data_IF_727131926329
#
_entry.id   IF_727131926329
#
_cell.length_a   1.000
_cell.length_b   1.000
_cell.length_c   1.000
_cell.angle_alpha   90.00
_cell.angle_beta   90.00
_cell.angle_gamma   90.00
#
_symmetry.space_group_name_H-M   'P 1'
#
loop_
_entity.id
_entity.type
_entity.pdbx_description
1 polymer ?
#
# COMPACT_ATOMS: atom_id res chain seq x y z
N UNK A 1 -22.82 19.96 -23.21
CA UNK A 1 -22.55 19.26 -22.40
C UNK A 1 -21.12 18.88 -22.44
N UNK A 2 -20.65 19.10 -21.59
CA UNK A 2 -19.55 19.12 -21.04
C UNK A 2 -19.20 17.80 -20.17
N UNK A 3 -18.74 16.66 -20.65
CA UNK A 3 -18.05 15.70 -20.04
C UNK A 3 -16.75 16.34 -19.40
N UNK A 4 -16.60 15.78 -18.23
CA UNK A 4 -15.53 16.24 -17.63
C UNK A 4 -14.89 14.56 -16.95
N UNK A 5 -14.24 14.23 -17.35
CA UNK A 5 -12.76 12.68 -16.83
C UNK A 5 -12.35 13.32 -15.87
N UNK A 6 -12.51 12.27 -14.35
CA UNK A 6 -11.69 12.18 -13.27
C UNK A 6 -10.99 11.08 -12.55
N UNK A 7 -10.30 11.31 -12.12
CA UNK A 7 -9.41 9.51 -11.66
C UNK A 7 -10.22 9.49 -9.81
N UNK A 8 -11.24 8.28 -9.70
CA UNK A 8 -11.58 8.27 -8.53
C UNK A 8 -10.24 8.34 -7.53
N UNK A 9 -10.38 8.67 -6.55
CA UNK A 9 -9.30 8.36 -5.36
C UNK A 9 -8.71 7.73 -4.55
N UNK A 10 -9.70 6.62 -4.70
CA UNK A 10 -10.15 4.98 -4.11
C UNK A 10 -9.33 4.08 -5.11
N UNK A 11 -9.93 4.03 -6.10
CA UNK A 11 -9.87 2.91 -7.38
C UNK A 11 -8.88 3.21 -8.63
N UNK A 12 -8.84 4.28 -8.14
CA UNK A 12 -7.70 5.26 -9.23
C UNK A 12 -8.40 4.56 -10.72
N UNK A 13 -9.84 4.73 -10.89
CA UNK A 13 -11.03 4.08 -11.83
C UNK A 13 -11.27 5.38 -12.75
N UNK A 14 -10.87 5.71 -13.86
CA UNK A 14 -11.54 6.37 -15.07
C UNK A 14 -12.75 7.23 -15.09
N UNK A 15 -13.32 7.45 -13.96
CA UNK A 15 -14.58 7.89 -14.60
C UNK A 15 -14.77 9.16 -15.49
N UNK A 16 -15.84 9.27 -16.65
CA UNK A 16 -16.78 10.52 -16.78
C UNK A 16 -17.93 10.82 -16.81
N UNK A 17 -18.26 11.71 -16.12
CA UNK A 17 -19.55 12.12 -15.27
C UNK A 17 -19.76 13.78 -16.22
N UNK A 18 -21.49 14.04 -16.20
CA UNK A 18 -21.71 15.47 -16.89
C UNK A 18 -21.37 16.45 -15.87
N UNK A 19 -21.23 17.41 -15.79
CA UNK A 19 -21.18 18.54 -14.91
C UNK A 19 -22.41 18.75 -13.79
N UNK A 20 -23.09 18.09 -14.25
CA UNK A 20 -24.89 17.54 -13.73
C UNK A 20 -24.73 16.90 -11.66
N UNK A 21 -23.71 16.67 -12.21
CA UNK A 21 -22.87 15.84 -10.53
C UNK A 21 -21.86 16.45 -10.25
N UNK A 22 -21.92 17.36 -10.40
CA UNK A 22 -20.44 18.50 -9.40
C UNK A 22 -21.15 18.46 -7.93
N UNK A 23 -21.00 18.43 -6.82
CA UNK A 23 -21.27 18.45 -5.86
C UNK A 23 -22.05 17.51 -5.32
N UNK A 24 -22.28 16.81 -5.90
CA UNK A 24 -23.62 15.39 -5.64
C UNK A 24 -22.53 14.09 -4.99
N UNK A 25 -22.94 13.52 -4.18
CA UNK A 25 -22.48 11.95 -3.46
C UNK A 25 -22.73 10.99 -4.60
N UNK A 26 -21.97 10.44 -5.35
CA UNK A 26 -22.13 9.28 -6.24
C UNK A 26 -21.13 8.18 -5.87
N UNK A 27 -21.86 6.73 -5.62
CA UNK A 27 -21.36 5.79 -5.77
C UNK A 27 -20.37 5.27 -6.71
N UNK A 28 -19.15 4.78 -6.72
CA UNK A 28 -18.15 4.25 -7.54
C UNK A 28 -18.65 3.27 -8.08
N UNK A 29 -18.77 2.61 -9.31
CA UNK A 29 -19.28 1.28 -9.55
C UNK A 29 -17.64 0.10 -9.67
N UNK A 30 -16.64 0.67 -9.02
CA UNK A 30 -15.25 0.07 -8.72
C UNK A 30 -14.96 -0.54 -7.17
N UNK A 31 -15.26 0.58 -6.69
CA UNK A 31 -15.26 0.40 -5.03
C UNK A 31 -16.82 0.51 -4.84
N UNK A 32 -17.29 1.02 -4.61
CA UNK A 32 -18.77 0.99 -4.33
C UNK A 32 -18.67 2.47 -3.14
N UNK A 33 -17.47 2.82 -2.65
CA UNK A 33 -17.17 4.04 -2.33
C UNK A 33 -18.05 5.17 -2.76
N UNK A 34 -18.78 6.12 -1.77
CA UNK A 34 -19.17 7.65 -1.72
C UNK A 34 -18.23 8.34 -2.31
N UNK A 35 -18.36 9.20 -3.06
CA UNK A 35 -17.31 10.31 -3.11
C UNK A 35 -17.66 11.39 -4.10
N UNK A 36 -17.73 12.77 -3.27
CA UNK A 36 -18.13 13.59 -3.83
C UNK A 36 -17.11 14.38 -5.25
N UNK A 37 -18.28 14.53 -6.35
CA UNK A 37 -17.28 15.21 -7.47
C UNK A 37 -16.70 16.70 -7.19
N UNK A 38 -15.41 17.15 -7.29
CA UNK A 38 -14.86 18.03 -7.37
C UNK A 38 -15.12 19.09 -8.61
N UNK A 39 -15.79 20.24 -8.42
CA UNK A 39 -16.14 21.50 -9.38
C UNK A 39 -14.38 21.59 -9.86
N UNK A 40 -14.35 21.17 -11.18
CA UNK A 40 -13.56 21.97 -11.77
C UNK A 40 -13.88 23.62 -11.96
N UNK A 41 -13.53 24.28 -10.69
CA UNK A 41 -13.28 25.41 -11.08
C UNK A 41 -12.84 26.24 -9.58
N UNK A 42 -12.04 26.00 -8.99
CA UNK A 42 -11.38 26.90 -8.02
C UNK A 42 -12.19 27.35 -6.45
N UNK A 43 -11.51 26.03 -5.52
CA UNK A 43 -12.19 26.86 -4.04
C UNK A 43 -13.08 26.55 -3.11
N UNK A 44 -13.26 25.93 -2.39
CA UNK A 44 -14.16 25.73 -1.41
C UNK A 44 -15.02 26.18 -0.96
N UNK A 45 -16.53 25.99 -0.65
CA UNK A 45 -17.36 27.05 0.23
C UNK A 45 -18.54 26.08 0.52
N UNK A 46 -18.62 25.75 1.91
CA UNK A 46 -19.70 25.61 2.65
C UNK A 46 -20.85 26.36 2.33
N UNK A 47 -21.44 26.19 1.92
CA UNK A 47 -22.62 27.38 2.08
C UNK A 47 -22.43 28.84 2.87
N UNK A 48 -23.00 30.05 2.55
CA UNK A 48 -24.05 31.30 2.55
C UNK A 48 -23.90 32.30 2.03
N UNK A 49 -24.64 32.36 1.39
CA UNK A 49 -25.46 33.86 1.09
C UNK A 49 -24.93 35.47 1.33
N UNK A 50 -25.06 36.27 1.05
CA UNK A 50 -25.76 37.16 0.05
C UNK A 50 -25.07 38.79 0.65
N UNK A 51 -24.97 39.33 -0.96
CA UNK A 51 -25.17 40.88 -1.12
C UNK A 51 -24.44 42.04 -0.79
N UNK A 52 -24.20 43.16 -1.45
CA UNK A 52 -24.28 44.41 -1.43
C UNK A 52 -22.70 45.05 -0.97
N UNK A 53 -21.96 45.95 -1.94
CA UNK A 53 -21.56 47.21 -1.94
C UNK A 53 -20.04 47.24 -1.82
N UNK A 54 -19.26 48.12 -2.74
CA UNK A 54 -17.77 47.52 -2.00
C UNK A 54 -17.63 48.94 -1.46
N UNK A 55 -16.31 49.49 -0.70
CA UNK A 55 -15.05 49.29 -1.38
C UNK A 55 -14.06 48.90 -0.40
N UNK A 56 -12.84 48.92 -0.92
CA UNK A 56 -10.95 49.74 -0.88
C UNK A 56 -10.48 48.60 0.20
N UNK A 57 -10.10 48.28 0.38
CA UNK A 57 -8.75 47.37 1.14
C UNK A 57 -8.00 48.77 1.94
N UNK A 58 -8.05 48.56 3.42
CA UNK A 58 -6.81 49.20 3.88
C UNK A 58 -6.02 48.06 4.26
N UNK A 59 -4.87 48.84 3.66
CA UNK A 59 -3.16 48.37 3.92
C UNK A 59 -2.88 48.24 5.62
N UNK A 60 -3.03 47.36 6.11
CA UNK A 60 -2.94 47.42 7.98
C UNK A 60 -1.54 46.75 7.78
N UNK A 61 -0.34 47.18 8.12
CA UNK A 61 0.79 46.85 8.54
C UNK A 61 0.77 45.65 9.76
N UNK A 62 0.99 44.44 9.48
CA UNK A 62 0.51 43.53 10.83
C UNK A 62 2.27 42.94 11.01
N UNK A 63 2.78 43.36 12.21
CA UNK A 63 4.55 43.48 13.14
C UNK A 63 4.61 41.98 12.70
N UNK A 64 6.02 41.49 12.19
CA UNK A 64 6.73 40.71 12.24
C UNK A 64 6.22 39.71 12.98
N UNK A 65 5.62 38.72 12.56
CA UNK A 65 5.69 37.01 13.47
C UNK A 65 7.20 36.51 13.63
N UNK A 66 7.40 36.85 14.61
CA UNK A 66 8.63 36.23 15.47
C UNK A 66 8.71 34.32 14.76
N UNK A 67 9.63 34.00 13.84
CA UNK A 67 9.93 32.72 13.55
C UNK A 67 10.00 31.87 14.28
N UNK A 68 9.09 30.99 14.92
CA UNK A 68 8.99 29.70 15.80
C UNK A 68 9.91 28.65 16.10
N UNK A 69 11.06 28.86 15.77
CA UNK A 69 12.11 27.88 15.41
C UNK A 69 11.81 26.57 16.05
N UNK A 70 10.81 25.94 15.97
CA UNK A 70 11.04 24.57 16.78
C UNK A 70 10.67 23.39 15.88
N UNK A 71 10.74 23.47 14.63
CA UNK A 71 10.54 22.46 13.76
C UNK A 71 11.46 21.18 13.38
N UNK A 72 11.68 21.11 14.44
CA UNK A 72 13.34 19.61 14.21
C UNK A 72 13.51 18.79 15.25
N UNK A 73 12.22 18.89 16.04
CA UNK A 73 11.80 17.33 17.03
C UNK A 73 11.09 16.70 16.06
N UNK A 74 10.25 17.13 15.10
CA UNK A 74 9.41 15.68 14.75
C UNK A 74 9.51 15.06 13.78
N UNK A 75 11.09 15.37 12.80
CA UNK A 75 11.21 14.51 12.17
C UNK A 75 12.28 13.26 12.65
N UNK A 76 12.64 13.87 13.81
CA UNK A 76 13.43 12.12 14.67
C UNK A 76 12.55 10.82 14.73
N UNK A 77 11.30 11.15 15.34
CA UNK A 77 10.39 10.47 15.67
C UNK A 77 9.61 10.01 14.98
N UNK A 78 9.53 10.20 13.46
CA UNK A 78 8.83 9.75 11.81
C UNK A 78 10.08 8.58 11.67
N UNK A 79 11.43 8.84 12.14
CA UNK A 79 12.34 8.33 11.55
C UNK A 79 12.83 7.12 12.36
N UNK A 80 12.16 7.12 13.38
CA UNK A 80 12.62 6.15 14.04
C UNK A 80 11.61 4.85 14.29
N UNK A 81 10.64 4.40 13.29
CA UNK A 81 9.85 3.20 13.21
C UNK A 81 9.11 3.30 11.21
N UNK A 82 10.14 3.45 10.66
CA UNK A 82 10.19 3.50 9.37
C UNK A 82 10.80 1.57 9.25
N UNK A 83 10.05 0.49 9.32
CA UNK A 83 9.82 -0.94 9.66
C UNK A 83 10.63 -1.32 7.70
N UNK A 84 11.43 -1.53 7.17
CA UNK A 84 11.74 -1.99 5.94
C UNK A 84 11.29 -3.20 5.39
N UNK A 85 10.74 -2.85 4.41
CA UNK A 85 10.47 -4.07 3.71
C UNK A 85 11.68 -5.21 3.10
N UNK A 86 11.13 -6.63 3.47
CA UNK A 86 11.57 -7.50 3.58
C UNK A 86 11.16 -8.61 2.87
N UNK A 87 12.15 -9.37 2.33
CA UNK A 87 11.07 -10.72 1.66
C UNK A 87 11.73 -11.88 2.02
N UNK A 88 11.34 -13.07 2.48
CA UNK A 88 11.10 -14.45 3.22
C UNK A 88 11.29 -15.46 2.29
N UNK A 89 12.21 -16.18 1.62
CA UNK A 89 11.78 -17.11 0.74
C UNK A 89 11.64 -19.00 1.97
N UNK A 90 10.53 -19.45 1.96
CA UNK A 90 10.43 -20.79 2.83
C UNK A 90 10.79 -21.92 1.27
N UNK A 91 11.23 -22.68 1.13
CA UNK A 91 11.07 -23.86 0.58
C UNK A 91 11.07 -25.30 0.96
N UNK A 92 10.10 -25.80 0.49
CA UNK A 92 9.63 -27.14 1.40
C UNK A 92 10.48 -28.30 1.43
N UNK A 93 11.80 -28.86 0.72
CA UNK A 93 12.42 -29.33 0.87
C UNK A 93 13.56 -28.83 2.04
N UNK A 94 13.49 -27.53 2.03
CA UNK A 94 14.48 -26.68 3.14
C UNK A 94 14.49 -27.62 4.72
N UNK A 95 12.59 -27.65 4.63
CA UNK A 95 11.98 -28.02 6.02
C UNK A 95 11.25 -29.30 6.00
N UNK A 96 12.09 -30.18 5.14
CA UNK A 96 11.37 -31.55 5.09
C UNK A 96 12.57 -32.55 5.58
N UNK A 97 12.98 -33.10 6.78
CA UNK A 97 13.90 -33.68 7.31
C UNK A 97 13.27 -34.61 7.79
N UNK A 98 13.99 -35.88 7.65
CA UNK A 98 14.11 -37.18 7.75
C UNK A 98 12.56 -37.87 7.51
N UNK A 99 11.81 -37.50 6.29
CA UNK A 99 10.33 -37.67 6.28
C UNK A 99 9.20 -36.85 7.12
N UNK A 100 9.60 -35.97 7.72
CA UNK A 100 8.81 -35.17 8.52
C UNK A 100 8.99 -34.05 7.96
N UNK A 101 7.21 -33.36 7.72
CA UNK A 101 7.44 -32.05 7.28
C UNK A 101 7.25 -31.28 8.02
N UNK A 102 8.35 -30.35 8.34
CA UNK A 102 7.89 -29.09 9.48
C UNK A 102 7.69 -27.65 8.68
N UNK A 103 7.53 -27.71 7.24
CA UNK A 103 7.14 -26.52 6.49
C UNK A 103 6.54 -25.92 7.11
N UNK A 104 4.94 -26.59 7.49
CA UNK A 104 4.01 -25.12 8.21
C UNK A 104 4.32 -24.54 9.02
N UNK A 105 4.81 -25.88 10.35
CA UNK A 105 5.02 -24.80 11.34
C UNK A 105 6.15 -23.75 11.35
N UNK A 106 6.95 -24.01 10.60
CA UNK A 106 8.03 -22.66 10.56
C UNK A 106 7.40 -21.44 9.68
N UNK A 107 6.34 -21.85 8.68
CA UNK A 107 6.02 -21.11 8.31
C UNK A 107 4.96 -19.89 9.05
N UNK A 108 4.32 -21.03 9.67
CA UNK A 108 3.09 -20.64 10.65
C UNK A 108 4.08 -19.91 11.69
N UNK A 109 5.01 -20.42 12.58
CA UNK A 109 5.85 -19.81 13.49
C UNK A 109 6.92 -18.26 13.05
N UNK A 110 6.86 -18.04 12.08
CA UNK A 110 7.42 -16.88 10.93
C UNK A 110 6.14 -15.94 10.97
N UNK A 111 4.98 -16.54 10.60
CA UNK A 111 4.11 -15.30 10.75
C UNK A 111 3.52 -14.72 11.91
N UNK A 112 4.03 -15.61 12.56
CA UNK A 112 3.14 -15.65 14.07
C UNK A 112 4.15 -14.94 14.99
N UNK A 113 5.75 -14.30 14.44
CA UNK A 113 6.27 -13.55 15.00
C UNK A 113 6.28 -12.01 14.69
N UNK A 114 5.57 -11.81 13.24
CA UNK A 114 5.39 -10.33 13.01
C UNK A 114 3.65 -10.32 13.36
N UNK A 115 3.67 -9.11 13.69
CA UNK A 115 1.48 -8.96 13.79
C UNK A 115 1.33 -8.54 11.69
N UNK A 116 -0.21 -8.70 12.01
CA UNK A 116 -0.54 -9.14 10.83
C UNK A 116 -0.65 -7.54 9.94
N UNK A 117 0.06 -6.24 10.36
CA UNK A 117 0.04 -5.34 9.92
C UNK A 117 1.64 -5.11 8.93
N UNK A 118 2.69 -5.99 9.26
CA UNK A 118 3.91 -6.20 8.73
C UNK A 118 3.63 -6.94 7.66
N UNK A 119 2.64 -7.96 7.70
CA UNK A 119 2.88 -8.75 6.63
C UNK A 119 1.74 -8.25 5.53
N UNK A 120 2.57 -7.82 4.56
CA UNK A 120 2.25 -7.43 3.31
C UNK A 120 1.75 -7.99 1.88
N UNK A 121 2.44 -9.09 2.25
CA UNK A 121 1.94 -10.24 1.14
C UNK A 121 2.46 -11.72 1.13
N UNK A 122 1.67 -12.50 1.37
CA UNK A 122 2.18 -13.88 1.16
C UNK A 122 1.79 -14.67 -0.32
N UNK A 123 3.20 -15.29 -1.04
CA UNK A 123 2.86 -16.20 -2.60
C UNK A 123 3.18 -16.92 -2.43
N UNK A 124 2.26 -17.89 -2.96
CA UNK A 124 3.26 -19.59 -3.04
C UNK A 124 3.79 -19.25 -4.57
N UNK A 125 4.84 -20.25 -4.20
CA UNK A 125 5.71 -20.55 -5.55
C UNK A 125 5.64 -22.02 -6.09
N UNK A 126 5.85 -22.47 -7.16
CA UNK A 126 6.68 -23.65 -7.55
C UNK A 126 7.59 -23.27 -8.23
N UNK A 127 8.50 -24.45 -8.00
CA UNK A 127 9.68 -24.16 -9.05
C UNK A 127 10.78 -25.74 -9.21
N UNK A 128 10.96 -25.84 -10.39
CA UNK A 128 11.85 -27.07 -10.54
C UNK A 128 13.49 -26.57 -9.97
N UNK A 129 14.03 -27.71 -9.42
CA UNK A 129 15.60 -27.46 -8.93
C UNK A 129 16.13 -28.96 -9.09
N UNK A 130 17.91 -28.88 -9.11
CA UNK A 130 18.39 -30.08 -9.38
C UNK A 130 18.63 -30.94 -8.32
N UNK A 131 18.00 -32.08 -7.59
CA UNK A 131 18.29 -32.74 -6.55
C UNK A 131 19.74 -33.45 -6.71
N UNK A 132 20.68 -32.94 -5.93
CA UNK A 132 22.04 -34.09 -6.02
C UNK A 132 21.57 -35.41 -5.80
N UNK A 133 21.25 -36.83 -6.18
CA UNK A 133 20.65 -37.67 -5.35
C UNK A 133 21.75 -38.66 -5.81
N UNK A 134 22.45 -39.39 -4.59
CA UNK A 134 23.56 -40.54 -4.71
C UNK A 134 23.08 -41.76 -4.59
N UNK A 135 22.74 -42.29 -6.15
CA UNK A 135 22.40 -43.76 -5.94
C UNK A 135 23.21 -44.55 -5.17
N UNK A 136 23.16 -46.06 -5.46
CA UNK A 136 23.66 -47.28 -4.05
C UNK A 136 25.26 -47.30 -4.59
N UNK A 137 25.64 -47.32 -5.77
CA UNK A 137 27.01 -46.96 -6.43
C UNK A 137 27.33 -45.83 -6.06
N UNK A 138 27.08 -44.84 -5.30
CA UNK A 138 27.90 -43.73 -4.85
C UNK A 138 27.93 -42.69 -5.68
N UNK A 139 27.41 -42.73 -7.14
CA UNK A 139 27.00 -42.08 -8.84
C UNK A 139 26.49 -40.97 -8.21
N UNK A 140 26.48 -39.18 -8.44
CA UNK A 140 26.03 -38.47 -8.28
C UNK A 140 25.29 -38.11 -9.60
N UNK A 141 23.70 -38.16 -9.47
CA UNK A 141 22.78 -38.41 -10.48
C UNK A 141 21.98 -36.76 -10.00
N UNK A 142 22.16 -36.03 -11.02
CA UNK A 142 21.36 -34.87 -10.78
C UNK A 142 20.12 -35.09 -11.48
N UNK A 143 18.70 -34.80 -10.29
CA UNK A 143 17.27 -35.48 -10.67
C UNK A 143 16.30 -34.03 -10.55
N UNK A 144 15.69 -33.31 -11.84
CA UNK A 144 14.94 -32.21 -11.83
C UNK A 144 13.80 -32.86 -10.99
N UNK A 145 13.85 -31.91 -9.68
CA UNK A 145 12.73 -32.34 -8.39
C UNK A 145 11.77 -30.51 -8.44
N UNK A 146 10.17 -31.03 -8.87
CA UNK A 146 9.60 -29.87 -8.30
C UNK A 146 9.07 -29.57 -7.71
N UNK A 147 9.29 -28.57 -6.57
CA UNK A 147 9.18 -28.34 -5.32
C UNK A 147 7.84 -27.07 -4.91
N UNK A 148 7.38 -27.08 -3.90
CA UNK A 148 6.49 -26.11 -3.54
C UNK A 148 7.22 -24.70 -3.10
N UNK A 149 7.17 -23.65 -2.45
CA UNK A 149 7.68 -22.78 -1.56
C UNK A 149 6.29 -21.63 -1.42
N UNK A 150 7.05 -21.18 -0.30
CA UNK A 150 6.44 -19.60 -0.14
C UNK A 150 6.92 -18.35 -0.08
N UNK A 151 6.68 -17.71 -0.70
CA UNK A 151 7.20 -15.93 -0.62
C UNK A 151 6.83 -15.00 0.49
N UNK A 152 7.48 -14.56 1.90
CA UNK A 152 6.53 -13.51 2.79
C UNK A 152 7.68 -12.35 2.32
N UNK A 153 6.25 -11.38 1.70
CA UNK A 153 6.57 -10.16 1.78
C UNK A 153 6.58 -9.63 3.17
N UNK A 154 7.51 -9.02 4.11
CA UNK A 154 7.63 -8.34 5.18
C UNK A 154 7.74 -7.35 6.15
N UNK A 155 7.60 -6.46 6.73
CA UNK A 155 8.23 -4.74 7.27
C UNK A 155 8.76 -5.46 8.16
N UNK A 156 10.39 -5.05 8.44
CA UNK A 156 10.81 -5.69 9.62
C UNK A 156 12.61 -4.98 9.57
#
# INVERSE_FOLDING_TARGET
MAEFSFNCPFCNLELSIDESGIGQEIECPGCKEVLIIPAPGGGGGAAAEEEERGPAIPQGSFPEAKIIKNASKSLDIAAKTVKKLRVKTFRHHEHVKDGKDAFDDVVSNFIGQHPEDDIVSITGIQYTHQLKQKDAEGKETSVPTTEYGVLVHYKA
#
